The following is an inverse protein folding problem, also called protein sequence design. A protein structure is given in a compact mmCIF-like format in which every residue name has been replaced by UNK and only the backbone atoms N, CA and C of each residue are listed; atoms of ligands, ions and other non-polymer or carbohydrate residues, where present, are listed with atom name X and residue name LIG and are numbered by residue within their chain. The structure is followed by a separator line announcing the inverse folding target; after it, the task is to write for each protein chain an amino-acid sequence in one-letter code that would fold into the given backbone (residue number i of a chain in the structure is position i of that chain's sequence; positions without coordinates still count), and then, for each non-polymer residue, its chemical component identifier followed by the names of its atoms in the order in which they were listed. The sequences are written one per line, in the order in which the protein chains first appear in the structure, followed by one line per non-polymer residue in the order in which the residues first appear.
data_IF_081571694745
#
_entry.id   IF_081571694745
#
_cell.length_a   1.000
_cell.length_b   1.000
_cell.length_c   1.000
_cell.angle_alpha   90.00
_cell.angle_beta   90.00
_cell.angle_gamma   90.00
#
_symmetry.space_group_name_H-M   'P 1'
#
loop_
_entity.id
_entity.type
_entity.pdbx_description
1 polymer ?
#
# COMPACT_ATOMS: atom_id res chain seq x y z
N UNK A 1 -9.51 -3.39 -0.88
CA UNK A 1 -8.80 -3.00 -2.30
C UNK A 1 -7.44 -3.87 -1.87
N UNK A 2 -6.85 -4.03 -3.25
CA UNK A 2 -5.43 -4.52 -3.19
C UNK A 2 -4.75 -5.60 -3.25
N UNK A 3 -5.03 -6.44 -2.30
CA UNK A 3 -4.75 -8.31 -2.71
C UNK A 3 -5.24 -8.99 -1.67
N UNK A 4 -6.18 -8.29 -0.56
CA UNK A 4 -6.70 -8.77 0.90
C UNK A 4 -5.71 -8.75 1.63
N UNK A 5 -3.99 -8.40 1.59
CA UNK A 5 -2.91 -8.44 2.48
C UNK A 5 -2.96 -7.04 2.74
N UNK A 6 -2.42 -6.80 3.93
CA UNK A 6 -1.73 -5.90 4.35
C UNK A 6 -0.61 -5.48 3.78
N UNK A 7 -0.36 -3.95 3.48
CA UNK A 7 0.84 -3.63 2.84
C UNK A 7 1.88 -4.31 3.68
N UNK A 8 3.39 -5.02 2.85
CA UNK A 8 3.75 -5.71 3.27
C UNK A 8 5.24 -5.50 2.36
N UNK A 9 6.31 -4.40 2.79
CA UNK A 9 7.53 -4.17 1.31
C UNK A 9 8.67 -5.53 1.44
N UNK A 10 8.46 -6.65 2.28
CA UNK A 10 9.17 -7.42 2.52
C UNK A 10 8.91 -8.80 1.72
N UNK A 11 7.24 -9.38 2.07
CA UNK A 11 6.97 -9.86 1.44
C UNK A 11 5.79 -10.05 0.00
N UNK A 12 5.82 -8.61 -0.48
CA UNK A 12 5.43 -8.03 -1.64
C UNK A 12 3.99 -8.97 -2.07
N UNK A 13 3.32 -9.15 -1.08
CA UNK A 13 2.02 -9.95 -1.32
C UNK A 13 0.73 -8.81 -1.56
N UNK A 14 1.27 -7.64 -0.87
CA UNK A 14 0.21 -6.78 -1.32
C UNK A 14 0.34 -6.23 -2.95
N UNK A 15 -1.03 -5.16 -3.30
CA UNK A 15 -0.71 -4.11 -4.08
C UNK A 15 0.41 -3.36 -4.05
N UNK A 16 0.83 -3.02 -5.16
CA UNK A 16 2.21 -1.83 -5.28
C UNK A 16 2.03 -1.55 -6.55
N UNK A 17 2.69 -0.02 -6.87
CA UNK A 17 3.20 0.24 -7.62
C UNK A 17 4.32 0.72 -7.37
N UNK A 18 5.10 0.80 -8.41
CA UNK A 18 6.77 1.50 -8.46
C UNK A 18 6.71 2.74 -9.43
N UNK A 19 8.08 3.25 -9.91
CA UNK A 19 8.35 3.80 -11.16
C UNK A 19 7.55 4.92 -11.25
N UNK A 20 6.71 5.67 -10.09
CA UNK A 20 5.71 6.66 -9.42
C UNK A 20 7.04 7.71 -9.81
N UNK A 21 6.97 8.36 -11.00
CA UNK A 21 7.40 10.04 -11.33
C UNK A 21 6.32 10.90 -11.83
N UNK A 22 6.75 12.40 -11.13
CA UNK A 22 5.89 13.86 -11.88
C UNK A 22 6.71 13.89 -12.73
N UNK A 23 5.90 14.32 -13.92
CA UNK A 23 6.10 14.67 -15.08
C UNK A 23 5.65 16.32 -14.84
N UNK A 24 6.56 16.96 -15.03
CA UNK A 24 6.28 18.47 -15.50
C UNK A 24 6.52 19.17 -16.70
N UNK A 25 5.80 19.87 -16.94
CA UNK A 25 5.98 20.68 -18.23
C UNK A 25 7.49 20.72 -18.91
N UNK A 26 8.60 20.88 -18.18
CA UNK A 26 9.89 20.88 -18.52
C UNK A 26 10.87 18.82 -19.24
N UNK A 27 9.47 18.00 -19.31
CA UNK A 27 9.66 16.89 -19.61
C UNK A 27 10.89 15.85 -19.28
N UNK A 28 11.22 16.41 -18.07
CA UNK A 28 12.12 16.25 -16.91
C UNK A 28 11.58 14.91 -15.96
N UNK A 29 11.39 13.64 -15.71
CA UNK A 29 11.02 13.17 -14.36
C UNK A 29 11.39 13.68 -13.32
N UNK A 30 11.06 13.88 -12.21
CA UNK A 30 11.17 14.81 -10.97
C UNK A 30 10.76 13.33 -9.88
N UNK A 31 11.32 13.11 -8.71
CA UNK A 31 10.71 12.42 -7.46
C UNK A 31 10.27 12.92 -6.71
N UNK A 32 8.88 12.80 -6.03
CA UNK A 32 7.87 13.66 -5.27
C UNK A 32 8.66 13.62 -4.04
N UNK A 33 9.12 15.14 -3.87
CA UNK A 33 9.57 15.57 -2.84
C UNK A 33 8.97 15.65 -1.46
N UNK A 34 7.67 15.67 -1.80
CA UNK A 34 6.57 15.61 -0.62
C UNK A 34 5.71 14.95 -0.70
N UNK A 35 5.36 13.14 0.14
CA UNK A 35 4.54 12.94 -0.16
C UNK A 35 3.63 12.68 1.33
N UNK A 36 2.48 12.61 0.95
CA UNK A 36 1.89 12.37 2.11
C UNK A 36 0.81 11.10 1.81
N UNK A 37 0.47 9.82 2.61
CA UNK A 37 -0.65 9.00 2.49
C UNK A 37 -1.83 9.41 3.27
N UNK A 38 -2.96 9.19 2.89
CA UNK A 38 -4.28 9.25 3.57
C UNK A 38 -5.11 8.17 3.41
N UNK A 39 -5.74 7.86 4.84
CA UNK A 39 -6.84 6.64 4.49
C UNK A 39 -7.90 7.34 5.18
N UNK A 40 -9.34 7.43 4.37
CA UNK A 40 -10.84 7.38 4.90
C UNK A 40 -11.17 6.62 6.23
N UNK A 41 -10.51 4.90 5.61
CA UNK A 41 -10.94 4.22 6.98
C UNK A 41 -9.77 4.02 7.59
N UNK A 42 -10.79 3.99 8.70
CA UNK A 42 -9.19 3.57 10.47
C UNK A 42 -9.39 1.77 10.21
N UNK A 43 -8.44 1.60 10.47
CA UNK A 43 -7.82 -0.23 10.16
C UNK A 43 -8.65 -1.17 9.17
N UNK A 44 -9.06 -0.42 7.98
CA UNK A 44 -9.29 -1.39 6.62
C UNK A 44 -8.36 -1.31 5.89
N UNK A 45 -7.52 -0.32 6.21
CA UNK A 45 -6.51 -0.49 4.95
C UNK A 45 -5.03 0.37 5.34
N UNK A 46 -3.88 -0.35 4.73
CA UNK A 46 -2.43 0.38 5.15
C UNK A 46 -1.45 0.23 4.02
N UNK A 47 -0.87 0.85 4.02
CA UNK A 47 0.29 1.81 2.98
C UNK A 47 1.58 1.55 3.89
N UNK A 48 2.45 1.63 3.30
CA UNK A 48 3.98 1.43 3.15
C UNK A 48 4.39 2.56 1.64
N UNK A 49 4.90 3.33 2.41
CA UNK A 49 5.84 4.06 0.81
C UNK A 49 7.16 4.34 1.53
N UNK A 50 7.70 3.56 0.28
CA UNK A 50 9.41 3.80 0.47
C UNK A 50 9.88 5.13 -1.07
N UNK A 51 10.97 5.71 0.03
CA UNK A 51 10.78 6.82 -1.08
C UNK A 51 12.21 7.57 -0.38
N UNK A 52 13.02 6.98 0.45
CA UNK A 52 14.46 7.13 1.00
C UNK A 52 15.61 7.18 -0.13
N UNK A 53 16.26 7.80 -0.74
CA UNK A 53 17.56 7.92 -1.99
C UNK A 53 18.44 6.65 -1.53
N UNK A 54 18.29 6.67 -0.20
CA UNK A 54 19.39 5.65 0.40
C UNK A 54 19.33 3.87 0.21
N UNK A 55 18.01 3.84 0.14
CA UNK A 55 17.38 2.18 0.37
C UNK A 55 16.38 1.99 -0.87
N UNK A 56 16.03 2.75 -1.75
CA UNK A 56 15.79 2.25 -3.29
C UNK A 56 15.94 3.32 -4.46
N UNK A 57 16.30 2.74 -5.12
CA UNK A 57 16.52 3.42 -6.56
C UNK A 57 15.53 4.36 -7.16
N UNK A 58 14.04 3.67 -6.79
CA UNK A 58 12.36 3.69 -7.84
C UNK A 58 11.62 3.99 -6.76
N UNK A 59 10.62 4.90 -6.28
CA UNK A 59 9.92 4.99 -5.00
C UNK A 59 9.12 3.63 -5.58
N UNK A 60 8.50 3.09 -4.16
CA UNK A 60 7.74 2.06 -3.92
C UNK A 60 6.80 2.14 -2.94
N UNK A 61 5.41 2.21 -3.70
CA UNK A 61 4.12 2.16 -2.80
C UNK A 61 3.69 0.85 -2.80
N UNK A 62 3.25 0.73 -1.74
CA UNK A 62 2.60 -0.42 -1.44
C UNK A 62 1.45 0.03 -0.27
N UNK A 63 0.04 -0.55 -0.73
CA UNK A 63 -0.96 -0.59 -0.50
C UNK A 63 -1.84 -1.74 -0.32
N UNK A 64 -2.42 -2.07 0.74
CA UNK A 64 -3.43 -3.68 1.11
C UNK A 64 -4.55 -3.15 2.17
N UNK A 65 -4.67 -4.58 2.56
CA UNK A 65 -5.61 -4.32 3.74
C UNK A 65 -7.04 -4.99 3.44
N UNK A 66 -7.37 -6.38 4.67
CA UNK A 66 -8.54 -7.30 4.30
C UNK A 66 -9.64 -6.45 4.36
N UNK A 67 -10.12 -6.63 3.18
CA UNK A 67 -11.26 -6.04 2.94
C UNK A 67 -12.69 -6.07 3.50
N UNK A 68 -12.61 -7.23 4.67
CA UNK A 68 -13.35 -7.63 5.92
C UNK A 68 -12.36 -7.46 6.89
N UNK A 69 -13.24 -6.41 7.68
CA UNK A 69 -13.13 -6.42 9.47
C UNK A 69 -13.04 -7.86 9.93
N UNK A 70 -12.28 -8.71 10.20
CA UNK A 70 -13.09 -10.24 10.59
C UNK A 70 -13.70 -9.02 12.22
N UNK A 71 -15.29 -9.01 11.49
CA UNK A 71 -15.78 -9.49 12.69
C UNK A 71 -15.70 -10.51 13.71
N UNK A 72 -15.35 -10.55 14.73
CA UNK A 72 -15.25 -11.69 15.91
C UNK A 72 -16.65 -12.46 15.63
N UNK A 73 -17.81 -12.32 14.42
CA UNK A 73 -18.65 -12.73 14.58
C UNK A 73 -18.51 -13.74 13.47
N UNK A 74 -18.10 -13.71 12.47
CA UNK A 74 -17.76 -15.09 11.18
C UNK A 74 -16.91 -15.65 11.51
N UNK A 75 -16.01 -15.75 12.20
CA UNK A 75 -14.94 -16.73 13.08
C UNK A 75 -15.78 -18.23 13.41
N UNK A 76 -17.32 -18.03 13.44
CA UNK A 76 -17.92 -19.03 13.69
C UNK A 76 -18.45 -19.98 12.65
N UNK A 77 -18.46 -19.39 11.30
CA UNK A 77 -18.78 -19.83 10.36
C UNK A 77 -18.07 -21.03 9.45
N UNK A 78 -16.81 -20.97 9.77
CA UNK A 78 -15.80 -21.69 9.30
C UNK A 78 -15.44 -22.98 10.14
N UNK A 79 -16.15 -22.99 11.25
CA UNK A 79 -15.31 -24.60 12.24
C UNK A 79 -17.22 -25.24 11.77
N UNK A 80 -18.18 -25.13 10.86
CA UNK A 80 -18.46 -26.21 10.63
C UNK A 80 -18.37 -26.90 9.91
N UNK A 81 -17.51 -28.46 10.22
CA UNK A 81 -17.77 -29.78 9.36
C UNK A 81 -18.48 -30.24 9.39
#
# INVERSE_FOLDING_TARGET
MGSGEYADWLARNSGHIRNMHISENSQELKFPEAVSTHTDEYDCYDFFYLNDEDYVDDPEFYFGGPDRKIRATDSVADLAL
#
